data_IF_867530973706
#
_entry.id   IF_867530973706
#
_cell.length_a   1.000
_cell.length_b   1.000
_cell.length_c   1.000
_cell.angle_alpha   90.00
_cell.angle_beta   90.00
_cell.angle_gamma   90.00
#
_symmetry.space_group_name_H-M   'P 1'
#
loop_
_entity.id
_entity.type
_entity.pdbx_description
1 polymer ?
#
# COMPACT_ATOMS: atom_id res chain seq x y z
N UNK A 1 -27.41 13.13 19.28
CA UNK A 1 -26.51 12.82 19.95
C UNK A 1 -25.15 12.43 19.44
N UNK A 2 -24.23 13.35 19.19
CA UNK A 2 -22.94 13.01 17.66
C UNK A 2 -22.37 12.36 18.71
N UNK A 3 -21.62 11.01 18.86
CA UNK A 3 -20.87 10.56 19.22
C UNK A 3 -19.27 10.83 18.67
N UNK A 4 -18.45 11.44 19.23
CA UNK A 4 -17.67 11.65 19.16
C UNK A 4 -16.25 10.88 18.86
N UNK A 5 -15.62 10.09 18.05
CA UNK A 5 -15.17 9.51 17.63
C UNK A 5 -13.81 9.91 17.90
N UNK A 6 -13.08 10.01 19.04
CA UNK A 6 -11.94 10.00 19.48
C UNK A 6 -10.86 9.79 18.23
N UNK A 7 -9.84 10.47 17.97
CA UNK A 7 -8.59 9.81 17.11
C UNK A 7 -7.97 9.32 17.93
N UNK A 8 -7.49 7.98 18.00
CA UNK A 8 -7.10 7.17 18.89
C UNK A 8 -5.56 7.78 18.31
N UNK A 9 -4.68 8.38 19.83
CA UNK A 9 -3.36 8.34 19.43
C UNK A 9 -2.81 7.23 19.16
N UNK A 10 -1.62 7.24 18.27
CA UNK A 10 -1.07 6.33 17.45
C UNK A 10 0.26 6.19 18.16
N UNK A 11 0.60 5.11 19.12
CA UNK A 11 2.25 4.90 19.82
C UNK A 11 3.41 5.72 19.11
N UNK A 12 4.27 6.24 19.44
CA UNK A 12 5.57 6.11 18.60
C UNK A 12 5.92 5.53 17.93
N UNK A 13 5.88 4.52 18.11
CA UNK A 13 6.31 3.47 17.39
C UNK A 13 5.15 2.13 16.36
N UNK A 14 4.29 3.52 15.74
CA UNK A 14 3.41 3.06 14.54
C UNK A 14 3.94 1.90 13.86
N UNK A 15 5.55 1.86 12.93
CA UNK A 15 6.01 1.29 12.23
C UNK A 15 7.33 0.33 12.85
N UNK A 16 7.19 -0.84 13.32
CA UNK A 16 8.37 -1.92 13.55
C UNK A 16 9.58 -1.61 12.76
N UNK A 17 9.40 -1.36 11.69
CA UNK A 17 10.49 -1.39 10.46
C UNK A 17 10.97 -0.06 10.50
N UNK A 18 11.20 0.77 10.85
CA UNK A 18 11.12 2.90 10.65
C UNK A 18 12.24 2.83 11.25
N UNK A 19 13.41 3.34 10.75
CA UNK A 19 14.65 3.61 10.67
C UNK A 19 15.75 2.15 10.02
N UNK A 20 15.03 1.27 9.41
CA UNK A 20 15.60 0.35 9.37
C UNK A 20 15.34 0.52 7.16
N UNK A 21 15.10 1.02 6.62
CA UNK A 21 14.49 1.22 5.78
C UNK A 21 14.62 2.60 4.55
N UNK A 22 16.01 2.83 4.52
CA UNK A 22 16.24 4.32 4.39
C UNK A 22 15.67 4.88 3.33
N UNK A 23 15.11 4.28 2.30
CA UNK A 23 14.34 4.80 0.92
C UNK A 23 12.93 4.64 1.86
N UNK A 24 12.24 3.80 2.07
CA UNK A 24 11.30 3.44 2.47
C UNK A 24 10.39 4.43 3.33
N UNK A 25 11.51 4.91 4.32
CA UNK A 25 10.91 5.80 5.18
C UNK A 25 11.07 7.43 4.35
N UNK A 26 10.85 7.32 3.18
CA UNK A 26 10.88 8.88 2.95
C UNK A 26 9.76 9.04 2.15
N UNK A 27 8.91 7.64 1.43
CA UNK A 27 7.98 7.66 0.75
C UNK A 27 6.79 8.09 1.70
N UNK A 28 6.10 9.03 1.30
CA UNK A 28 4.91 9.03 2.19
C UNK A 28 4.01 9.12 1.08
N UNK A 29 3.90 9.46 -0.42
CA UNK A 29 3.33 9.21 -1.18
C UNK A 29 3.65 9.29 -2.70
N UNK A 30 3.39 8.46 -3.80
CA UNK A 30 3.79 8.04 -4.87
C UNK A 30 4.55 9.11 -5.64
N UNK A 31 4.48 10.61 -5.35
CA UNK A 31 5.10 11.58 -6.00
C UNK A 31 6.69 11.45 -5.70
N UNK A 32 6.79 11.02 -4.53
CA UNK A 32 8.05 10.67 -3.55
C UNK A 32 9.14 9.66 -4.15
N UNK A 33 8.59 9.23 -5.30
CA UNK A 33 9.56 8.02 -6.36
C UNK A 33 9.92 8.79 -7.35
N UNK A 34 9.56 9.53 -8.06
CA UNK A 34 9.44 10.44 -9.36
C UNK A 34 11.51 10.72 -9.02
N UNK A 35 11.55 11.05 -8.30
CA UNK A 35 13.18 11.68 -8.21
C UNK A 35 14.22 10.63 -7.66
N UNK A 36 13.56 9.37 -7.53
CA UNK A 36 14.85 8.08 -7.66
C UNK A 36 14.91 8.19 -8.71
N UNK A 37 16.67 7.60 -8.44
CA UNK A 37 17.16 6.88 -9.40
C UNK A 37 17.22 5.30 -10.07
N UNK A 38 16.58 4.72 -11.39
CA UNK A 38 16.94 3.22 -10.86
C UNK A 38 17.28 2.68 -9.87
N UNK A 39 18.57 2.89 -9.46
CA UNK A 39 19.34 1.74 -8.64
C UNK A 39 18.64 1.87 -7.22
N UNK A 40 18.16 3.10 -7.00
CA UNK A 40 16.78 3.57 -5.84
C UNK A 40 15.88 2.75 -5.90
N UNK A 41 14.88 3.18 -6.78
CA UNK A 41 14.00 1.79 -6.93
C UNK A 41 13.51 0.78 -6.49
N UNK A 42 15.46 0.25 -7.02
CA UNK A 42 15.51 -1.05 -7.13
C UNK A 42 15.84 -1.69 -5.34
N UNK A 43 16.64 -0.78 -4.89
CA UNK A 43 16.28 -0.73 -3.56
C UNK A 43 15.24 -0.45 -2.41
N UNK A 44 14.53 0.69 -3.30
CA UNK A 44 13.13 0.84 -2.78
C UNK A 44 11.83 -0.62 -2.75
N UNK A 45 12.48 -1.26 -4.05
CA UNK A 45 11.77 -2.39 -4.13
C UNK A 45 11.60 -3.40 -2.90
N UNK A 46 13.08 -3.61 -2.68
CA UNK A 46 13.54 -4.46 -1.71
C UNK A 46 13.18 -4.14 -0.49
N UNK A 47 13.10 -2.70 0.43
CA UNK A 47 12.30 -2.27 1.45
C UNK A 47 11.36 -2.48 1.41
N UNK A 48 10.56 -2.34 -0.03
CA UNK A 48 8.87 -2.71 0.17
C UNK A 48 8.36 -3.60 0.11
N UNK A 49 9.36 -4.58 0.05
CA UNK A 49 9.42 -6.57 0.18
C UNK A 49 9.48 -6.99 1.76
N UNK A 50 10.54 -6.34 2.01
CA UNK A 50 10.60 -6.86 3.53
C UNK A 50 9.56 -5.95 4.09
N UNK A 51 8.88 -4.93 3.85
CA UNK A 51 8.25 -4.29 4.56
C UNK A 51 6.49 -5.42 4.59
N UNK A 52 6.23 -5.27 3.55
CA UNK A 52 5.13 -6.32 3.12
C UNK A 52 5.26 -7.37 3.78
N UNK A 53 6.22 -8.42 3.65
CA UNK A 53 6.89 -9.67 4.48
C UNK A 53 6.22 -9.39 6.03
N UNK A 54 7.08 -8.62 7.07
CA UNK A 54 7.00 -7.83 8.02
C UNK A 54 5.33 -7.91 8.59
N UNK A 55 4.70 -7.08 7.53
CA UNK A 55 3.20 -6.63 8.01
C UNK A 55 2.04 -7.86 7.46
N UNK A 56 2.64 -8.69 7.02
CA UNK A 56 1.50 -9.80 6.65
C UNK A 56 1.88 -11.03 7.97
N UNK A 57 3.27 -11.26 7.96
CA UNK A 57 3.75 -11.85 9.14
C UNK A 57 2.51 -11.50 10.32
N UNK A 58 2.37 -10.35 10.43
CA UNK A 58 1.16 -9.87 11.58
C UNK A 58 0.03 -10.52 11.62
N UNK A 59 -0.40 -10.15 10.74
CA UNK A 59 -1.87 -10.07 10.11
C UNK A 59 -2.65 -11.15 9.46
N UNK A 60 -1.06 -11.58 9.10
CA UNK A 60 -1.83 -12.93 8.10
C UNK A 60 -2.29 -12.17 6.47
N UNK A 61 -3.00 -13.00 5.51
CA UNK A 61 -3.11 -12.42 4.15
C UNK A 61 -2.52 -12.69 2.92
N UNK A 62 -2.71 -12.67 2.40
CA UNK A 62 -1.89 -12.81 0.75
C UNK A 62 -0.82 -12.36 0.15
N UNK A 63 0.50 -12.74 1.07
CA UNK A 63 1.44 -12.78 0.88
C UNK A 63 2.42 -13.09 -0.48
N UNK A 64 2.00 -14.28 -1.02
CA UNK A 64 2.38 -15.00 -2.39
C UNK A 64 2.22 -13.80 -3.92
N UNK A 65 1.10 -14.04 -3.77
CA UNK A 65 0.11 -12.38 -4.66
C UNK A 65 1.13 -11.16 -4.38
N UNK A 66 1.13 -11.07 -3.69
CA UNK A 66 1.41 -9.29 -2.74
C UNK A 66 3.01 -9.35 -3.29
N UNK A 67 3.92 -10.39 -2.90
CA UNK A 67 5.58 -10.22 -3.16
C UNK A 67 5.87 -10.08 -4.82
N UNK A 68 4.74 -10.87 -5.64
CA UNK A 68 5.11 -10.75 -7.06
C UNK A 68 4.50 -9.68 -7.50
N UNK A 69 4.25 -9.07 -7.62
CA UNK A 69 3.89 -7.32 -8.02
C UNK A 69 4.62 -6.21 -7.34
N UNK A 70 5.63 -6.65 -6.00
CA UNK A 70 6.23 -5.65 -6.18
C UNK A 70 6.90 -4.65 -6.99
N UNK A 71 7.70 -4.70 -7.77
CA UNK A 71 8.87 -4.27 -8.65
C UNK A 71 7.87 -3.21 -9.31
N UNK A 72 6.40 -4.32 -9.61
CA UNK A 72 5.87 -3.69 -10.32
C UNK A 72 4.67 -2.46 -10.16
N UNK A 73 4.41 -2.34 -8.69
CA UNK A 73 3.88 -1.48 -8.08
C UNK A 73 4.84 0.14 -7.97
N UNK A 74 6.20 -0.83 -7.32
CA UNK A 74 6.80 0.22 -7.65
C UNK A 74 7.25 0.89 -8.85
N UNK A 75 7.01 0.40 -9.74
CA UNK A 75 7.42 1.20 -10.98
C UNK A 75 6.55 1.78 -11.69
N UNK A 76 5.10 1.11 -11.42
CA UNK A 76 3.63 2.19 -11.68
C UNK A 76 3.49 3.27 -11.14
N UNK A 77 4.00 3.15 -9.69
CA UNK A 77 3.96 4.84 -8.78
C UNK A 77 5.29 5.66 -9.79
N UNK A 78 6.13 4.96 -9.58
CA UNK A 78 6.98 6.01 -10.23
C UNK A 78 6.94 6.67 -11.82
N UNK A 79 6.36 5.74 -12.68
CA UNK A 79 6.06 6.59 -13.99
C UNK A 79 4.70 7.04 -13.75
N UNK A 80 3.44 6.41 -13.51
CA UNK A 80 2.43 7.52 -13.51
C UNK A 80 1.86 8.25 -12.30
N UNK A 81 1.57 9.38 -12.82
CA UNK A 81 1.08 10.46 -12.12
C UNK A 81 -0.43 10.18 -11.04
N UNK A 82 -0.56 9.21 -10.53
CA UNK A 82 -1.41 8.42 -9.39
C UNK A 82 -1.47 9.75 -8.35
N UNK A 83 -2.41 10.49 -8.09
CA UNK A 83 -4.29 9.22 -8.33
C UNK A 83 -4.94 9.85 -9.23
N UNK A 84 -4.34 11.39 -10.48
CA UNK A 84 -4.90 11.72 -11.54
C UNK A 84 -4.47 10.51 -12.52
N UNK A 85 -3.83 9.72 -12.95
CA UNK A 85 -3.86 8.05 -13.76
C UNK A 85 -4.35 7.33 -12.70
N UNK A 86 -5.11 6.28 -13.42
CA UNK A 86 -5.79 5.68 -12.45
C UNK A 86 -4.94 4.44 -12.54
N UNK A 87 -4.76 3.45 -11.42
CA UNK A 87 -4.22 2.41 -11.55
C UNK A 87 -5.31 1.31 -11.49
N UNK A 88 -5.50 0.70 -11.44
CA UNK A 88 -6.68 -0.40 -11.30
C UNK A 88 -6.36 -2.29 -10.76
N UNK A 89 -5.94 -1.86 -10.04
CA UNK A 89 -5.51 -3.74 -9.39
C UNK A 89 -7.03 -4.90 -9.42
N UNK A 90 -6.71 -5.68 -10.33
CA UNK A 90 -8.27 -6.73 -10.47
C UNK A 90 -8.08 -7.62 -9.27
N UNK A 91 -9.06 -7.69 -8.70
CA UNK A 91 -8.97 -8.58 -7.27
C UNK A 91 -8.48 -8.00 -5.89
N UNK A 92 -7.70 -6.90 -6.18
CA UNK A 92 -7.08 -6.54 -5.01
C UNK A 92 -5.98 -7.44 -4.07
N UNK A 93 -6.36 -8.19 -4.48
CA UNK A 93 -5.21 -8.88 -2.91
C UNK A 93 -3.88 -9.36 -2.99
N UNK A 94 -3.04 -8.63 -4.30
CA UNK A 94 -2.00 -8.50 -4.33
C UNK A 94 -1.34 -6.66 -4.02
N UNK A 95 -2.29 -6.05 -3.66
CA UNK A 95 -2.08 -4.73 -3.70
C UNK A 95 -1.43 -4.42 -2.17
N UNK A 96 -1.12 -5.12 -1.62
CA UNK A 96 -0.60 -4.36 -0.13
C UNK A 96 0.69 -3.65 -0.39
N UNK A 97 1.62 -4.07 -1.14
CA UNK A 97 2.68 -2.70 -1.87
C UNK A 97 2.36 -1.62 -2.23
N UNK A 98 1.12 -1.59 -3.26
CA UNK A 98 0.27 -0.25 -3.49
C UNK A 98 -0.29 0.63 -2.14
N UNK A 99 -1.06 -0.04 -1.07
CA UNK A 99 -1.55 0.40 0.06
C UNK A 99 -0.33 0.96 0.72
N UNK A 100 0.77 0.72 1.25
CA UNK A 100 2.34 0.82 1.61
C UNK A 100 2.84 2.05 0.79
N UNK A 101 2.77 2.07 -0.56
CA UNK A 101 3.34 3.59 -1.03
C UNK A 101 2.58 4.31 -1.17
N UNK A 102 1.01 4.17 -0.98
CA UNK A 102 0.08 5.68 -1.35
C UNK A 102 -0.48 5.83 0.23
N UNK A 103 0.58 6.45 1.40
CA UNK A 103 0.28 6.48 2.28
C UNK A 103 -0.55 5.59 3.41
N UNK A 104 -0.50 4.62 3.04
CA UNK A 104 -0.47 3.65 4.43
C UNK A 104 0.06 2.32 5.23
N UNK A 105 1.25 3.00 5.48
CA UNK A 105 2.20 2.45 5.92
C UNK A 105 1.98 1.79 7.24
N UNK A 106 1.61 2.97 7.86
CA UNK A 106 1.30 3.03 9.38
C UNK A 106 0.65 2.12 9.30
N UNK A 107 -1.12 2.31 9.04
CA UNK A 107 -1.97 1.19 9.25
C UNK A 107 -1.98 0.13 8.98
N UNK A 108 -0.55 -0.83 8.07
CA UNK A 108 -0.88 -1.66 7.19
C UNK A 108 -0.96 -2.71 7.71
N UNK A 109 -0.73 -2.94 9.40
CA UNK A 109 -0.42 -4.05 10.12
C UNK A 109 -2.08 -4.30 11.21
N UNK A 110 -2.75 -3.16 10.45
CA UNK A 110 -4.10 -3.29 11.05
C UNK A 110 -5.31 -4.21 9.59
N UNK A 111 -4.59 -5.05 8.44
CA UNK A 111 -5.11 -5.19 7.46
C UNK A 111 -5.88 -6.58 7.86
N UNK A 112 -7.34 -6.74 7.54
CA UNK A 112 -8.25 -7.19 7.24
C UNK A 112 -8.72 -7.64 9.20
N UNK A 113 -8.29 -6.45 9.58
CA UNK A 113 -9.07 -6.58 11.36
C UNK A 113 -10.20 -5.75 11.12
N UNK A 114 -11.15 -6.08 12.09
CA UNK A 114 -12.23 -4.93 12.10
C UNK A 114 -11.61 -3.56 12.29
N UNK A 115 -12.30 -2.95 11.76
CA UNK A 115 -11.71 -1.14 11.51
C UNK A 115 -10.94 -0.66 11.10
N UNK A 116 -9.67 -2.30 10.86
CA UNK A 116 -8.75 -1.71 9.71
C UNK A 116 -8.56 -1.66 8.34
N UNK A 117 -7.46 -1.45 7.72
CA UNK A 117 -7.25 -1.64 6.37
C UNK A 117 -8.07 -2.85 5.83
N UNK A 118 -8.37 -2.57 4.66
CA UNK A 118 -9.33 -3.59 3.57
C UNK A 118 -8.20 -4.52 2.77
N UNK A 119 -8.81 -5.93 3.04
CA UNK A 119 -7.68 -6.61 2.01
C UNK A 119 -7.54 -6.78 0.63
N UNK A 120 -8.02 -5.69 0.12
CA UNK A 120 -8.59 -5.39 -1.05
C UNK A 120 -8.11 -3.80 -1.54
N UNK A 121 -8.21 -3.57 -2.82
CA UNK A 121 -8.48 -2.12 -3.07
C UNK A 121 -9.96 -1.35 -2.58
N UNK A 122 -10.20 -0.35 -2.17
CA UNK A 122 -11.33 0.19 -1.61
C UNK A 122 -11.29 1.71 -1.79
N UNK A 123 -12.45 2.03 -2.46
CA UNK A 123 -12.60 3.50 -2.98
C UNK A 123 -12.67 4.42 -1.80
N UNK A 124 -13.20 4.41 -0.54
CA UNK A 124 -13.23 4.91 0.35
C UNK A 124 -12.38 4.80 1.32
N UNK A 125 -11.61 4.16 1.56
CA UNK A 125 -9.92 4.12 1.96
C UNK A 125 -9.31 5.09 1.50
N UNK A 126 -9.04 5.05 -0.09
CA UNK A 126 -8.17 5.66 -0.33
C UNK A 126 -8.25 6.52 -1.77
N UNK A 127 -7.93 7.66 -2.21
CA UNK A 127 -8.00 8.39 -3.40
C UNK A 127 -7.22 7.15 -4.42
N UNK A 128 -6.55 6.46 -3.80
CA UNK A 128 -5.49 5.41 -4.46
C UNK A 128 -5.94 4.54 -5.13
N UNK A 129 -7.18 4.29 -4.79
CA UNK A 129 -7.85 2.74 -5.20
C UNK A 129 -9.19 3.32 -5.48
N UNK A 130 -9.21 3.65 -7.20
CA UNK A 130 -10.21 3.80 -7.96
C UNK A 130 -11.55 3.14 -8.58
N UNK A 131 -10.89 1.97 -7.97
CA UNK A 131 -12.30 0.94 -7.99
C UNK A 131 -11.97 -0.27 -7.05
N UNK A 132 -13.46 -0.74 -6.40
CA UNK A 132 -12.75 -2.07 -5.08
C UNK A 132 -13.43 -2.67 -6.04
N UNK A 133 -12.23 -3.93 -5.76
CA UNK A 133 -12.73 -5.45 -6.68
C UNK A 133 -12.30 -6.34 -5.53
N UNK A 134 -12.96 -7.28 -5.30
CA UNK A 134 -12.65 -8.47 -4.63
C UNK A 134 -13.33 -10.08 -5.42
N UNK A 135 -14.25 -9.86 -6.66
CA UNK A 135 -14.23 -10.67 -7.74
C UNK A 135 -13.66 -10.49 -8.72
N UNK A 136 -12.84 -11.64 -9.15
CA UNK A 136 -11.63 -11.20 -10.73
C UNK A 136 -12.70 -11.00 -11.94
N UNK A 137 -11.50 -10.77 -12.75
CA UNK A 137 -12.06 -10.28 -13.77
C UNK A 137 -13.41 -9.23 -14.26
N UNK A 138 -12.78 -7.81 -13.36
CA UNK A 138 -14.02 -6.70 -13.12
C UNK A 138 -13.14 -5.36 -13.83
N UNK A 139 -11.26 -5.39 -13.88
CA UNK A 139 -10.62 -4.81 -13.97
C UNK A 139 -10.99 -3.41 -15.11
N UNK A 140 -11.08 -4.69 -16.54
CA UNK A 140 -10.85 -3.95 -17.89
C UNK A 140 -12.46 -3.34 -17.79
N UNK A 141 -13.09 -3.86 -17.34
CA UNK A 141 -14.61 -3.33 -18.26
C UNK A 141 -14.94 -1.49 -16.90
N UNK A 142 -13.68 -1.80 -15.85
CA UNK A 142 -14.06 -0.71 -14.67
C UNK A 142 -12.79 0.79 -15.28
N UNK A 143 -12.35 0.45 -16.17
CA UNK A 143 -10.95 1.29 -16.54
C UNK A 143 -11.43 1.92 -17.81
#
# INVERSE_FOLDING_TARGET
MAEDKSHAEIPDDAIPTKGRFPLLDRVSAPRDLRNLSVDQLRQLAEELRAETVDAVSTTGGHLGASLGVVELTVALHAVFDTPDDRIIWDVGHQAYPHKILTGRREGIRTLRQPGGLSGFTRRSESPYDPFGAAHSSTSISAG
#
